data_IF_585778524408
#
_entry.id   IF_585778524408
#
_cell.length_a   1.000
_cell.length_b   1.000
_cell.length_c   1.000
_cell.angle_alpha   90.00
_cell.angle_beta   90.00
_cell.angle_gamma   90.00
#
_symmetry.space_group_name_H-M   'P 1'
#
loop_
_entity.id
_entity.type
_entity.pdbx_description
1 polymer ?
#
# COMPACT_ATOMS: atom_id res chain seq x y z
N UNK A 1 -5.33 16.38 -8.01
CA UNK A 1 -6.21 15.90 -8.20
C UNK A 1 -7.08 14.89 -6.80
N UNK A 2 -8.01 15.27 -6.11
CA UNK A 2 -8.74 14.07 -5.62
C UNK A 2 -9.50 13.44 -5.37
N UNK A 3 -8.46 12.03 -5.65
CA UNK A 3 -9.28 10.52 -6.03
C UNK A 3 -10.37 10.74 -4.71
N UNK A 4 -11.35 10.93 -5.33
CA UNK A 4 -13.14 10.62 -4.71
C UNK A 4 -14.36 10.50 -5.50
N UNK A 5 -14.43 9.58 -5.56
CA UNK A 5 -15.63 8.88 -6.64
C UNK A 5 -16.67 8.41 -5.67
N UNK A 6 -18.30 9.33 -6.10
CA UNK A 6 -19.38 9.23 -4.97
C UNK A 6 -19.80 7.43 -4.94
N UNK A 7 -20.42 6.74 -4.60
CA UNK A 7 -20.37 5.72 -3.34
C UNK A 7 -19.45 4.22 -3.60
N UNK A 8 -17.62 5.11 -3.71
CA UNK A 8 -16.80 4.42 -3.38
C UNK A 8 -16.71 4.34 -1.74
N UNK A 9 -16.41 3.60 -1.25
CA UNK A 9 -15.78 3.75 0.14
C UNK A 9 -15.12 4.01 0.99
N UNK A 10 -13.84 3.58 0.26
CA UNK A 10 -12.29 3.41 0.49
C UNK A 10 -11.33 2.74 -0.87
N UNK A 11 -9.84 2.85 -0.31
CA UNK A 11 -9.63 1.90 -1.40
C UNK A 11 -8.62 0.91 -0.83
N UNK A 12 -8.57 0.25 -1.71
CA UNK A 12 -7.48 -1.18 -1.42
C UNK A 12 -5.88 -1.10 -2.46
N UNK A 13 -5.22 -1.02 -1.73
CA UNK A 13 -4.04 -0.65 -2.79
C UNK A 13 -2.83 -1.62 -2.52
N UNK A 14 -3.25 -2.83 -3.97
CA UNK A 14 -2.23 -4.24 -4.41
C UNK A 14 -0.43 -3.69 -4.56
N UNK A 15 0.00 -4.05 -3.51
CA UNK A 15 1.19 -3.59 -3.64
C UNK A 15 2.28 -5.24 -3.64
N UNK A 16 1.32 -6.16 -3.82
CA UNK A 16 1.80 -7.72 -4.17
C UNK A 16 2.28 -8.08 -5.50
N UNK A 17 2.00 -7.65 -6.48
CA UNK A 17 1.99 -7.53 -7.83
C UNK A 17 3.40 -6.91 -8.01
N UNK A 18 4.30 -7.32 -8.81
CA UNK A 18 5.60 -7.16 -9.49
C UNK A 18 5.76 -5.84 -10.27
N UNK A 19 6.35 -5.08 -9.48
CA UNK A 19 6.78 -3.87 -10.11
C UNK A 19 7.41 -3.93 -11.88
N UNK A 20 6.96 -3.74 -12.76
CA UNK A 20 7.88 -3.75 -14.35
C UNK A 20 9.15 -2.88 -14.22
N UNK A 21 8.95 -1.16 -13.45
CA UNK A 21 10.25 -1.16 -13.64
C UNK A 21 11.56 -1.22 -12.38
N UNK A 22 11.02 -1.80 -11.91
CA UNK A 22 12.18 -2.59 -10.81
C UNK A 22 12.48 -3.90 -10.94
N UNK A 23 12.84 -4.30 -12.02
CA UNK A 23 13.03 -5.53 -12.72
C UNK A 23 11.84 -6.23 -12.26
N UNK A 24 10.91 -6.20 -11.89
CA UNK A 24 9.96 -7.65 -11.53
C UNK A 24 9.62 -8.07 -9.62
N UNK A 25 10.77 -7.04 -8.87
CA UNK A 25 9.99 -6.83 -7.35
C UNK A 25 8.97 -6.44 -6.88
N UNK A 26 8.81 -7.01 -6.53
CA UNK A 26 6.90 -6.64 -6.33
C UNK A 26 7.16 -5.49 -4.82
N UNK A 27 6.48 -4.26 -5.13
CA UNK A 27 6.45 -2.95 -4.29
C UNK A 27 6.34 -3.72 -2.81
N UNK A 28 5.60 -4.51 -2.23
CA UNK A 28 5.09 -5.32 -1.06
C UNK A 28 6.36 -5.96 -0.26
N UNK A 29 7.84 -5.85 -1.41
CA UNK A 29 8.79 -6.88 -0.37
C UNK A 29 10.04 -5.52 0.26
N UNK A 30 9.59 -4.35 0.16
CA UNK A 30 11.00 -3.65 0.45
C UNK A 30 10.19 -2.29 1.47
N UNK A 31 9.93 -2.09 2.52
CA UNK A 31 8.93 -0.96 4.12
C UNK A 31 9.30 0.11 3.32
N UNK A 32 10.46 0.67 2.58
CA UNK A 32 10.13 1.87 2.58
C UNK A 32 9.31 2.56 1.14
N UNK A 33 9.50 1.50 0.44
CA UNK A 33 8.54 1.33 -0.96
C UNK A 33 7.18 1.40 -0.64
N UNK A 34 7.08 0.51 0.66
CA UNK A 34 5.58 0.58 0.76
C UNK A 34 4.87 2.12 1.09
N UNK A 35 6.38 2.69 2.21
CA UNK A 35 5.42 3.45 2.96
C UNK A 35 5.89 4.72 1.85
N UNK A 36 6.26 4.64 0.76
CA UNK A 36 6.46 5.88 -0.15
C UNK A 36 5.01 5.91 -1.11
N UNK A 37 4.52 4.00 -1.24
CA UNK A 37 3.39 4.48 -2.52
C UNK A 37 2.12 4.55 -1.50
N UNK A 38 2.37 3.95 -0.35
CA UNK A 38 0.93 4.61 0.90
C UNK A 38 1.06 5.83 1.40
N UNK A 39 2.24 6.77 1.48
CA UNK A 39 2.24 7.73 1.39
C UNK A 39 1.25 8.77 0.09
N UNK A 40 2.14 8.17 -1.12
CA UNK A 40 1.45 8.77 -2.31
C UNK A 40 0.13 8.70 -2.43
N UNK A 41 -0.54 7.79 -2.12
CA UNK A 41 -1.96 7.71 -1.88
C UNK A 41 -2.84 8.23 -1.32
N UNK A 42 -2.08 8.34 -0.27
CA UNK A 42 -2.68 9.40 1.15
C UNK A 42 -2.85 10.67 0.43
N UNK A 43 -2.02 10.98 0.00
CA UNK A 43 -2.00 12.41 -0.23
C UNK A 43 -2.77 12.85 -1.59
N UNK A 44 -3.79 12.15 -2.15
CA UNK A 44 -4.56 12.38 -3.07
C UNK A 44 -5.84 11.64 -2.42
N UNK A 45 -6.06 11.40 -1.34
CA UNK A 45 -7.71 10.86 -0.94
C UNK A 45 -7.77 11.16 0.89
N UNK A 46 -9.19 11.79 1.10
CA UNK A 46 -9.18 11.33 2.32
C UNK A 46 -10.11 10.45 2.73
N UNK A 47 -10.68 8.97 1.74
CA UNK A 47 -11.35 7.91 1.92
C UNK A 47 -10.22 7.22 2.81
N UNK A 48 -10.55 6.18 3.51
CA UNK A 48 -10.23 5.26 4.41
C UNK A 48 -8.83 4.33 3.33
N UNK A 49 -7.68 4.07 3.46
CA UNK A 49 -6.22 3.45 2.95
C UNK A 49 -6.18 1.84 3.32
N UNK A 50 -6.67 1.37 2.67
CA UNK A 50 -6.24 -0.29 3.19
C UNK A 50 -5.16 -1.02 2.19
N UNK A 51 -3.79 -1.48 2.41
CA UNK A 51 -3.05 -1.96 1.44
C UNK A 51 -2.64 -3.51 1.78
N UNK A 52 -2.61 -4.08 0.60
CA UNK A 52 -2.77 -5.47 0.55
C UNK A 52 -1.29 -6.03 0.42
N UNK A 53 -0.92 -6.99 1.19
CA UNK A 53 0.55 -7.01 1.55
C UNK A 53 0.44 -8.60 0.67
N UNK A 54 1.91 -8.57 0.14
CA UNK A 54 2.24 -9.77 -0.36
C UNK A 54 2.36 -11.00 1.37
N UNK A 55 1.90 -11.88 1.24
CA UNK A 55 2.72 -12.81 2.51
C UNK A 55 4.55 -13.45 2.25
N UNK A 56 4.76 -12.91 1.07
CA UNK A 56 6.01 -13.53 0.49
C UNK A 56 7.18 -12.57 0.78
N UNK A 57 7.74 -12.10 2.39
CA UNK A 57 8.60 -11.46 3.08
C UNK A 57 8.95 -11.99 4.31
N UNK A 58 10.31 -11.31 4.48
CA UNK A 58 10.67 -11.91 6.08
C UNK A 58 10.61 -11.72 6.87
N UNK A 59 9.64 -10.67 7.02
CA UNK A 59 9.20 -9.67 8.13
C UNK A 59 7.78 -9.01 8.10
N UNK A 60 6.72 -9.63 8.09
CA UNK A 60 5.31 -8.96 7.60
C UNK A 60 5.13 -7.83 8.30
N UNK A 61 5.69 -7.72 9.58
CA UNK A 61 5.54 -6.79 10.88
C UNK A 61 6.20 -5.16 10.15
N UNK A 62 6.99 -6.04 9.92
CA UNK A 62 8.16 -4.69 9.08
C UNK A 62 7.46 -4.06 8.13
N UNK A 63 6.55 -4.12 6.98
CA UNK A 63 6.00 -4.30 6.09
C UNK A 63 4.41 -3.41 6.93
N UNK A 64 4.00 -3.96 7.14
CA UNK A 64 2.49 -3.83 7.95
C UNK A 64 2.92 -2.10 8.70
N UNK A 65 3.94 -1.92 9.51
CA UNK A 65 4.44 -0.80 10.15
C UNK A 65 4.85 0.27 8.67
N UNK A 66 5.32 -0.18 7.93
CA UNK A 66 5.56 1.07 7.02
C UNK A 66 4.13 1.12 6.48
N UNK A 67 3.10 0.55 6.51
CA UNK A 67 1.73 1.18 5.68
C UNK A 67 1.55 2.10 6.60
N UNK A 68 0.99 1.92 8.23
CA UNK A 68 1.05 2.86 9.21
C UNK A 68 1.82 4.19 8.97
N UNK A 69 2.98 3.86 8.96
CA UNK A 69 4.10 5.01 8.84
C UNK A 69 3.37 6.24 7.27
N UNK A 70 3.41 5.60 6.60
CA UNK A 70 2.32 6.23 5.14
C UNK A 70 1.33 6.55 5.18
N UNK A 71 0.50 6.55 6.24
CA UNK A 71 -1.10 6.95 6.61
C UNK A 71 -1.72 6.07 5.99
N UNK A 72 -1.65 4.74 6.40
CA UNK A 72 -2.36 3.89 5.86
C UNK A 72 -3.17 2.99 6.98
N UNK A 73 -4.99 2.79 6.39
CA UNK A 73 -5.64 2.81 7.70
C UNK A 73 -6.01 1.72 8.36
N UNK A 74 -5.03 0.53 7.37
CA UNK A 74 -5.40 -1.09 7.37
C UNK A 74 -4.51 -1.87 6.82
N UNK A 75 -4.35 -2.86 6.98
CA UNK A 75 -3.55 -3.97 6.38
C UNK A 75 -4.38 -5.13 5.92
N UNK A 76 -4.76 -5.12 4.45
CA UNK A 76 -5.41 -6.98 4.04
C UNK A 76 -4.41 -7.98 3.77
N UNK A 77 -4.70 -8.99 3.67
CA UNK A 77 -3.88 -10.38 3.52
C UNK A 77 -4.62 -11.37 3.24
N UNK A 78 -3.97 -12.20 1.97
CA UNK A 78 -4.43 -13.22 1.41
C UNK A 78 -3.36 -14.12 1.41
#
# INVERSE_FOLDING_TARGET
>A
ETLSVDGIAGLEVNVSCPNVECEGMAFGVDPKVVESVTKAVRKVTDKPVIVKLSPNVTDIVEIAKAVEAGGGNGVSLI
#
